data_IF_291026783892
#
_entry.id   IF_291026783892
#
_cell.length_a   1.000
_cell.length_b   1.000
_cell.length_c   1.000
_cell.angle_alpha   90.00
_cell.angle_beta   90.00
_cell.angle_gamma   90.00
#
_symmetry.space_group_name_H-M   'P 1'
#
loop_
_entity.id
_entity.type
_entity.pdbx_description
1 polymer ?
#
# COMPACT_ATOMS: atom_id res chain seq x y z
N UNK A 1 14.89 -9.19 -0.04
CA UNK A 1 13.67 -8.95 0.96
C UNK A 1 13.90 -7.64 0.99
N UNK A 2 12.88 -6.48 0.49
CA UNK A 2 12.61 -5.30 0.82
C UNK A 2 11.42 -4.81 1.68
N UNK A 3 11.71 -4.11 2.60
CA UNK A 3 10.50 -3.59 3.45
C UNK A 3 10.05 -2.00 3.58
N UNK A 4 9.42 -1.64 2.80
CA UNK A 4 9.13 -0.24 2.50
C UNK A 4 8.09 0.63 3.73
N UNK A 5 8.24 1.21 4.05
CA UNK A 5 7.39 1.92 5.64
C UNK A 5 7.11 2.96 5.02
N UNK A 6 5.62 3.49 4.83
CA UNK A 6 5.30 5.12 4.05
C UNK A 6 4.67 6.05 5.33
N UNK A 7 4.03 5.15 6.70
CA UNK A 7 3.07 5.82 7.48
C UNK A 7 1.66 6.36 6.76
N UNK A 8 1.41 7.27 6.51
CA UNK A 8 0.13 8.00 5.84
C UNK A 8 0.55 8.71 4.65
N UNK A 9 1.81 8.54 4.39
CA UNK A 9 1.88 9.42 2.71
C UNK A 9 1.47 8.68 1.68
N UNK A 10 1.34 7.58 1.78
CA UNK A 10 0.81 6.84 0.54
C UNK A 10 -1.01 7.87 0.50
N UNK A 11 -1.63 8.06 1.54
CA UNK A 11 -2.96 8.45 0.79
C UNK A 11 -2.82 10.02 1.06
N UNK A 12 -1.86 10.86 0.73
CA UNK A 12 -1.45 12.16 0.26
C UNK A 12 -0.94 12.29 -1.24
N UNK A 13 -0.07 10.83 -1.66
CA UNK A 13 -0.42 10.70 -3.06
C UNK A 13 -1.50 10.50 -3.78
N UNK A 14 -1.76 9.85 -3.03
CA UNK A 14 -3.60 9.67 -4.31
C UNK A 14 -4.32 10.58 -3.92
N UNK A 15 -4.71 11.68 -2.86
CA UNK A 15 -5.05 13.04 -2.98
C UNK A 15 -4.40 14.59 -4.18
N UNK A 16 -3.30 13.83 -4.06
CA UNK A 16 -2.53 15.04 -5.06
C UNK A 16 -2.19 14.66 -6.33
N UNK A 17 -3.04 14.11 -6.82
CA UNK A 17 -3.03 13.67 -8.72
C UNK A 17 -2.70 12.94 -8.73
N UNK A 18 -1.52 12.63 -9.60
CA UNK A 18 -0.89 11.28 -10.34
C UNK A 18 0.55 11.01 -9.77
N UNK A 19 0.45 11.53 -8.74
CA UNK A 19 2.10 10.93 -7.87
C UNK A 19 2.28 9.40 -7.58
N UNK A 20 0.90 9.13 -6.98
CA UNK A 20 0.73 7.66 -6.67
C UNK A 20 1.09 6.96 -7.58
N UNK A 21 0.77 7.35 -8.61
CA UNK A 21 1.45 6.28 -9.90
C UNK A 21 2.91 6.37 -10.47
N UNK A 22 3.31 7.61 -10.28
CA UNK A 22 4.90 7.67 -10.33
C UNK A 22 5.14 7.06 -8.74
N UNK A 23 5.37 6.45 -7.77
CA UNK A 23 5.34 6.10 -7.07
C UNK A 23 5.47 4.58 -6.83
N UNK A 24 4.26 3.98 -7.82
CA UNK A 24 4.19 2.23 -7.95
C UNK A 24 5.34 2.13 -9.26
N UNK A 25 4.99 3.02 -10.25
CA UNK A 25 5.83 2.97 -10.96
C UNK A 25 7.65 2.44 -10.69
N UNK A 26 7.96 3.21 -9.46
CA UNK A 26 9.39 3.65 -8.98
C UNK A 26 9.92 2.16 -8.01
N UNK A 27 8.23 2.08 -7.48
CA UNK A 27 8.35 0.76 -6.35
C UNK A 27 8.66 -0.65 -7.60
N UNK A 28 7.75 -0.74 -8.67
CA UNK A 28 8.24 -1.84 -9.62
C UNK A 28 9.05 -2.11 -10.26
N UNK A 29 10.06 -1.11 -10.16
CA UNK A 29 12.12 -0.97 -10.63
C UNK A 29 12.65 -1.65 -9.10
N UNK A 30 12.52 -1.72 -8.35
CA UNK A 30 12.66 -2.35 -7.05
C UNK A 30 13.04 -4.19 -7.29
N UNK A 31 14.15 -4.66 -6.68
CA UNK A 31 14.30 -6.24 -6.57
C UNK A 31 13.39 -6.38 -5.98
N UNK A 32 12.09 -7.14 -6.26
CA UNK A 32 11.06 -7.45 -5.52
C UNK A 32 10.72 -8.88 -5.33
N UNK A 33 10.59 -9.57 -4.16
CA UNK A 33 10.93 -10.69 -4.59
C UNK A 33 9.06 -11.39 -3.11
N UNK A 34 8.68 -12.23 -3.00
CA UNK A 34 7.76 -13.25 -2.21
C UNK A 34 7.45 -12.55 -1.36
N UNK A 35 8.57 -12.14 -0.40
CA UNK A 35 9.12 -11.22 1.06
C UNK A 35 8.56 -10.40 1.19
N UNK A 36 8.82 -9.79 0.01
CA UNK A 36 9.09 -7.95 -0.08
C UNK A 36 7.18 -7.26 0.44
N UNK A 37 7.48 -6.48 1.24
CA UNK A 37 6.69 -5.77 2.19
C UNK A 37 6.33 -4.71 2.20
N UNK A 38 5.25 -3.52 1.75
CA UNK A 38 4.75 -2.69 2.07
C UNK A 38 3.98 -2.45 3.58
N UNK A 39 4.36 -1.81 4.34
CA UNK A 39 3.73 -1.41 5.61
C UNK A 39 3.34 0.18 5.45
N UNK A 40 1.68 0.50 6.01
CA UNK A 40 1.24 1.56 6.24
C UNK A 40 0.74 1.92 7.34
N UNK A 41 0.44 2.99 8.01
CA UNK A 41 -1.20 3.89 8.73
C UNK A 41 -2.06 4.12 7.46
N UNK A 42 -2.73 3.57 8.17
CA UNK A 42 -4.12 4.00 7.58
C UNK A 42 -5.31 4.50 8.53
N UNK A 43 -6.52 4.93 8.29
CA UNK A 43 -7.87 5.62 9.10
C UNK A 43 -8.87 4.16 8.96
N UNK A 44 -8.64 3.36 7.72
CA UNK A 44 -9.96 2.17 7.59
C UNK A 44 -8.76 1.24 7.00
N UNK A 45 -9.35 0.22 6.86
CA UNK A 45 -8.80 -1.44 6.62
C UNK A 45 -9.60 -2.34 5.74
N UNK A 46 -9.60 -2.97 4.95
CA UNK A 46 -9.83 -4.49 4.54
C UNK A 46 -11.18 -4.89 5.42
N UNK A 47 -12.01 -5.16 5.30
CA UNK A 47 -12.98 -6.29 6.17
C UNK A 47 -12.23 -7.46 6.36
N UNK A 48 -12.14 -8.19 7.72
CA UNK A 48 -11.19 -9.12 7.85
C UNK A 48 -9.62 -9.09 8.26
N UNK A 49 -9.08 -7.65 7.59
CA UNK A 49 -7.83 -7.49 7.88
C UNK A 49 -7.67 -7.86 9.91
N UNK A 50 -6.07 -8.17 9.68
CA UNK A 50 -5.78 -8.61 11.31
C UNK A 50 -5.38 -7.05 11.49
N UNK A 51 -6.21 -6.71 12.43
CA UNK A 51 -6.09 -5.36 12.75
C UNK A 51 -5.06 -5.24 14.34
N UNK A 52 -3.78 -4.44 13.98
CA UNK A 52 -2.61 -4.01 15.00
C UNK A 52 -3.38 -2.83 15.93
N UNK A 53 -4.16 -2.67 16.70
CA UNK A 53 -4.88 -1.40 17.25
C UNK A 53 -3.96 -0.74 17.73
N UNK A 54 -3.43 0.58 17.25
CA UNK A 54 -2.26 1.24 17.59
C UNK A 54 -2.95 2.33 18.47
N UNK A 55 -2.64 3.42 19.44
CA UNK A 55 -3.15 4.58 20.32
C UNK A 55 -3.31 5.22 19.23
N UNK A 56 -4.29 5.29 18.38
CA UNK A 56 -4.84 6.44 17.19
C UNK A 56 -6.05 5.84 16.39
N UNK A 57 -7.04 6.46 15.91
CA UNK A 57 -7.42 6.14 15.17
C UNK A 57 -7.21 6.02 13.38
N UNK A 58 -5.78 5.26 14.08
CA UNK A 58 -5.05 4.50 12.60
C UNK A 58 -4.69 3.10 13.08
N UNK A 59 -4.57 2.31 11.75
CA UNK A 59 -4.46 1.18 12.08
C UNK A 59 -3.40 0.69 11.09
N UNK A 60 -2.48 -0.66 11.54
CA UNK A 60 -0.99 -0.35 10.67
C UNK A 60 -1.29 -1.81 9.54
N UNK A 61 -0.74 -1.43 8.27
CA UNK A 61 -1.61 -2.70 7.46
C UNK A 61 -0.53 -2.98 6.60
N UNK A 62 -0.20 -4.15 6.36
CA UNK A 62 0.85 -4.67 5.63
C UNK A 62 0.17 -5.49 4.60
N UNK A 63 1.08 -5.31 3.19
CA UNK A 63 0.68 -5.62 1.61
C UNK A 63 2.11 -6.54 1.34
N UNK A 64 1.56 -7.11 0.26
CA UNK A 64 2.96 -7.46 -0.66
C UNK A 64 3.20 -6.82 -1.69
N UNK A 65 4.10 -5.88 -2.44
CA UNK A 65 4.61 -4.83 -3.20
C UNK A 65 4.61 -5.79 -4.50
N UNK A 66 5.11 -6.80 -4.93
CA UNK A 66 4.40 -7.34 -5.72
C UNK A 66 3.08 -7.61 -6.58
N UNK A 67 2.69 -7.97 -5.49
CA UNK A 67 1.06 -8.25 -5.95
C UNK A 67 0.23 -6.63 -5.98
N UNK A 68 1.11 -5.81 -4.86
CA UNK A 68 0.26 -4.69 -5.23
C UNK A 68 1.33 -4.14 -7.01
N UNK A 69 1.98 -3.78 -7.36
CA UNK A 69 2.68 -4.00 -8.50
C UNK A 69 2.34 -4.48 -9.45
N UNK A 70 1.70 -5.73 -9.42
CA UNK A 70 1.22 -6.56 -10.13
C UNK A 70 -0.40 -5.67 -10.88
N UNK A 71 -1.00 -5.94 -9.52
CA UNK A 71 -2.54 -4.70 -9.79
C UNK A 71 -2.45 -3.42 -10.21
N UNK A 72 -1.55 -2.50 -10.03
CA UNK A 72 -0.85 -0.95 -10.70
C UNK A 72 -0.89 -1.40 -12.16
N UNK A 73 0.35 -2.75 -12.73
CA UNK A 73 0.14 -2.90 -13.91
C UNK A 73 -1.42 -3.28 -14.67
N UNK A 74 -1.84 -4.07 -14.02
CA UNK A 74 -2.92 -4.35 -14.98
C UNK A 74 -4.29 -3.48 -14.48
N UNK A 75 -3.95 -2.30 -14.05
CA UNK A 75 -5.24 -0.79 -14.46
C UNK A 75 -6.33 -1.23 -12.60
N UNK A 76 -5.63 -2.41 -12.05
CA UNK A 76 -6.62 -2.69 -10.91
C UNK A 76 -6.70 -1.27 -9.60
N UNK A 77 -5.29 -0.57 -9.53
CA UNK A 77 -5.51 0.23 -8.41
C UNK A 77 -5.86 1.41 -8.89
N UNK A 78 -6.59 1.99 -8.93
CA UNK A 78 -7.45 3.20 -9.47
C UNK A 78 -7.65 4.49 -8.48
N UNK A 79 -7.58 4.04 -7.02
CA UNK A 79 -7.57 4.89 -6.32
C UNK A 79 -7.07 4.23 -4.62
N UNK A 80 -6.97 4.69 -3.82
CA UNK A 80 -6.19 4.50 -2.47
C UNK A 80 -7.10 3.51 -1.65
N UNK A 81 -8.43 3.61 -2.07
CA UNK A 81 -9.60 1.79 -1.22
C UNK A 81 -9.35 0.67 -1.96
N UNK A 82 -8.54 0.75 -3.48
CA UNK A 82 -8.07 -0.51 -4.33
C UNK A 82 -6.88 -0.55 -3.40
N UNK A 83 -5.73 0.07 -3.54
CA UNK A 83 -4.46 -0.43 -2.79
C UNK A 83 -4.77 -0.80 -1.21
N UNK A 84 -6.32 -0.05 -0.32
CA UNK A 84 -6.02 -0.76 0.97
C UNK A 84 -6.61 -2.11 1.11
N UNK A 85 -7.82 -2.24 0.11
CA UNK A 85 -8.39 -3.78 -0.29
C UNK A 85 -6.57 -5.31 -0.41
N UNK A 86 -6.05 -4.84 -0.59
CA UNK A 86 -5.23 -5.75 -0.50
C UNK A 86 -4.24 -5.93 0.41
N UNK A 87 -4.31 -5.10 1.31
CA UNK A 87 -3.74 -5.40 2.87
C UNK A 87 -4.27 -6.38 3.81
N UNK A 88 -3.47 -6.79 4.64
CA UNK A 88 -3.99 -8.00 5.68
C UNK A 88 -3.48 -6.80 6.97
#
# INVERSE_FOLDING_TARGET
MTTFYTSNVEQYLFEQGDDWRRFYANLATLPLDSSSTLIRSSHFAPAGARLRRVPSNYVMLRSSIADLVKAFKEGRIQNYYNAIQMSQ
#
